data_IF_437929977016
#
_entry.id   IF_437929977016
#
_cell.length_a   1.000
_cell.length_b   1.000
_cell.length_c   1.000
_cell.angle_alpha   90.00
_cell.angle_beta   90.00
_cell.angle_gamma   90.00
#
_symmetry.space_group_name_H-M   'P 1'
#
loop_
_entity.id
_entity.type
_entity.pdbx_description
1 polymer ?
#
# COMPACT_ATOMS: atom_id res chain seq x y z
N UNK A 1 29.86 0.75 -6.41
CA UNK A 1 29.45 1.48 -5.60
C UNK A 1 28.29 0.22 -4.68
N UNK A 2 28.16 -0.07 -3.74
CA UNK A 2 27.20 -0.35 -2.92
C UNK A 2 26.57 0.57 -2.29
N UNK A 3 25.57 1.73 -2.77
CA UNK A 3 25.38 2.58 -2.15
C UNK A 3 24.10 1.96 -0.57
N UNK A 4 25.08 1.70 0.40
CA UNK A 4 24.63 1.43 1.43
C UNK A 4 23.79 2.65 1.96
N UNK A 5 22.09 2.17 1.71
CA UNK A 5 20.99 3.27 2.24
C UNK A 5 20.97 2.99 3.61
N UNK A 6 20.37 4.37 4.08
CA UNK A 6 20.01 4.75 5.69
C UNK A 6 18.97 3.98 5.83
N UNK A 7 19.00 3.16 7.21
CA UNK A 7 17.77 2.95 8.25
C UNK A 7 16.68 4.01 8.42
N UNK A 8 15.43 3.82 7.98
CA UNK A 8 14.36 4.64 7.95
C UNK A 8 14.02 5.15 9.20
N UNK A 9 14.55 3.85 10.41
CA UNK A 9 14.64 4.84 12.15
C UNK A 9 15.82 5.57 12.23
N UNK A 10 16.77 5.64 11.33
CA UNK A 10 17.67 6.15 11.84
C UNK A 10 17.35 7.96 11.59
N UNK A 11 17.09 7.76 9.89
CA UNK A 11 16.48 9.08 9.33
C UNK A 11 15.51 9.56 9.88
N UNK A 12 14.36 8.94 10.44
CA UNK A 12 13.13 9.44 10.80
C UNK A 12 12.82 8.64 12.12
N UNK A 13 12.82 9.59 12.95
CA UNK A 13 12.66 8.92 14.75
C UNK A 13 11.04 8.82 14.51
N UNK A 14 9.86 9.21 13.44
CA UNK A 14 8.96 8.71 14.39
C UNK A 14 8.58 7.44 13.47
N UNK A 15 9.35 6.22 12.95
CA UNK A 15 9.26 5.34 12.76
C UNK A 15 9.81 4.30 13.56
N UNK A 16 8.94 3.05 13.88
CA UNK A 16 9.60 2.52 14.97
C UNK A 16 9.21 0.78 13.73
N UNK A 17 10.51 -0.18 14.08
CA UNK A 17 10.66 -1.15 13.22
C UNK A 17 9.87 -2.66 13.87
N UNK A 18 9.22 -2.52 15.22
CA UNK A 18 8.28 -3.12 15.48
C UNK A 18 7.24 -2.58 14.98
N UNK A 19 6.73 -1.49 14.75
CA UNK A 19 5.59 -1.36 14.41
C UNK A 19 5.46 -2.03 13.15
N UNK A 20 6.38 -1.29 11.99
CA UNK A 20 6.37 -1.61 10.82
C UNK A 20 6.59 -3.22 10.80
N UNK A 21 7.25 -4.12 11.25
CA UNK A 21 6.68 -5.43 10.97
C UNK A 21 5.48 -6.10 11.39
N UNK A 22 4.47 -5.44 12.33
CA UNK A 22 3.35 -5.90 12.43
C UNK A 22 2.15 -5.57 11.39
N UNK A 23 3.10 -3.88 10.55
CA UNK A 23 2.13 -3.81 9.59
C UNK A 23 2.31 -4.69 8.16
N UNK A 24 3.91 -5.01 8.18
CA UNK A 24 4.85 -6.02 7.04
C UNK A 24 3.74 -7.61 7.08
N UNK A 25 4.12 -8.37 8.04
CA UNK A 25 3.02 -9.18 8.38
C UNK A 25 1.59 -9.49 7.76
N UNK A 26 1.08 -8.71 8.39
CA UNK A 26 -0.19 -8.18 7.86
C UNK A 26 -0.49 -8.26 6.01
N UNK A 27 0.08 -7.35 5.37
CA UNK A 27 0.48 -7.28 4.03
C UNK A 27 1.04 -8.13 3.62
N UNK A 28 2.02 -8.93 3.82
CA UNK A 28 2.29 -10.37 3.41
C UNK A 28 1.36 -11.35 3.48
N UNK A 29 0.24 -11.38 4.45
CA UNK A 29 -0.74 -12.51 4.43
C UNK A 29 -2.04 -12.04 3.50
N UNK A 30 -2.01 -10.85 3.35
CA UNK A 30 -2.47 -10.36 2.30
C UNK A 30 -2.42 -10.50 0.67
N UNK A 31 -1.11 -10.23 0.60
CA UNK A 31 -0.54 -10.32 -0.41
C UNK A 31 -0.79 -11.96 -1.04
N UNK A 32 -0.23 -12.85 -0.10
CA UNK A 32 -0.14 -14.37 0.00
C UNK A 32 -1.76 -14.84 -0.74
N UNK A 33 -2.83 -14.62 0.52
CA UNK A 33 -4.10 -14.61 -0.16
C UNK A 33 -4.77 -14.20 -1.35
N UNK A 34 -4.21 -13.29 -1.65
CA UNK A 34 -4.10 -12.82 -3.36
C UNK A 34 -3.42 -13.79 -4.33
N UNK A 35 -1.98 -14.48 -3.85
CA UNK A 35 -1.57 -15.17 -4.51
C UNK A 35 -2.33 -15.92 -5.02
N UNK A 36 -2.48 -16.98 -4.06
CA UNK A 36 -3.66 -18.28 -4.29
C UNK A 36 -4.74 -18.47 -4.51
N UNK A 37 -5.58 -16.94 -4.39
CA UNK A 37 -7.29 -16.54 -4.83
C UNK A 37 -6.97 -16.41 -6.08
N UNK A 38 -6.20 -15.54 -6.80
CA UNK A 38 -5.49 -15.41 -8.36
C UNK A 38 -5.26 -16.27 -9.06
N UNK A 39 -5.69 -17.40 -9.41
CA UNK A 39 -5.28 -18.54 -9.81
C UNK A 39 -5.99 -19.19 -11.21
N UNK A 40 -6.87 -18.11 -11.39
CA UNK A 40 -8.17 -18.95 -12.53
C UNK A 40 -7.71 -18.65 -13.49
N UNK A 41 -8.33 -19.30 -14.63
CA UNK A 41 -8.29 -18.79 -16.51
C UNK A 41 -8.74 -17.56 -16.82
N UNK A 42 -9.00 -16.73 -16.18
CA UNK A 42 -9.50 -15.50 -16.63
C UNK A 42 -8.16 -14.54 -15.45
N UNK A 43 -7.76 -15.35 -14.80
CA UNK A 43 -7.00 -14.31 -13.75
C UNK A 43 -5.55 -14.05 -14.14
N UNK A 44 -5.28 -12.05 -14.30
CA UNK A 44 -4.22 -12.22 -14.90
C UNK A 44 -3.25 -11.55 -14.20
N UNK A 45 -2.20 -10.79 -14.60
CA UNK A 45 -1.38 -9.47 -13.47
C UNK A 45 -2.26 -8.38 -13.51
N UNK A 46 -2.92 -7.74 -14.37
CA UNK A 46 -3.79 -6.99 -13.47
C UNK A 46 -4.95 -6.88 -12.96
N UNK A 47 -5.90 -8.04 -12.89
CA UNK A 47 -6.91 -8.51 -11.72
C UNK A 47 -6.17 -9.03 -10.80
N UNK A 48 -4.84 -9.32 -10.55
CA UNK A 48 -4.03 -9.72 -9.36
C UNK A 48 -3.99 -8.58 -8.55
N UNK A 49 -3.02 -7.49 -9.51
CA UNK A 49 -2.82 -5.89 -8.98
C UNK A 49 -3.79 -5.68 -8.36
N UNK A 50 -4.93 -5.71 -8.93
CA UNK A 50 -6.57 -4.35 -8.95
C UNK A 50 -7.00 -5.02 -7.47
N UNK A 51 -6.82 -6.73 -7.25
CA UNK A 51 -7.18 -6.94 -6.33
C UNK A 51 -6.42 -7.16 -4.99
N UNK A 52 -5.21 -7.19 -4.91
CA UNK A 52 -4.25 -6.52 -4.24
C UNK A 52 -4.17 -5.09 -3.78
N UNK A 53 -4.36 -4.38 -4.57
CA UNK A 53 -4.62 -3.22 -4.06
C UNK A 53 -5.60 -3.06 -3.64
N UNK A 54 -6.98 -3.40 -3.58
CA UNK A 54 -8.18 -3.20 -2.99
C UNK A 54 -8.52 -4.05 -1.39
N UNK A 55 -7.52 -5.23 -1.07
CA UNK A 55 -7.62 -5.88 -0.09
C UNK A 55 -6.55 -5.12 0.82
N UNK A 56 -5.61 -4.61 0.49
CA UNK A 56 -4.78 -3.54 1.12
C UNK A 56 -5.02 -2.25 1.22
N UNK A 57 -6.01 -1.74 0.86
CA UNK A 57 -6.93 -0.95 0.86
C UNK A 57 -7.48 -1.05 1.83
N UNK A 58 -8.39 -2.35 2.24
CA UNK A 58 -9.33 -2.68 3.35
C UNK A 58 -8.43 -2.66 4.45
N UNK A 59 -7.36 -3.41 4.05
CA UNK A 59 -6.36 -3.93 5.12
C UNK A 59 -6.24 -2.30 6.26
N UNK A 60 -5.99 -1.57 5.65
CA UNK A 60 -5.67 -0.06 6.55
C UNK A 60 -6.88 0.57 7.08
N UNK A 61 -7.71 0.58 6.34
CA UNK A 61 -9.10 0.93 7.08
C UNK A 61 -9.44 0.22 8.57
N UNK A 62 -8.96 -1.45 8.32
CA UNK A 62 -9.50 -1.93 9.31
C UNK A 62 -8.40 -1.68 10.46
N UNK A 63 -6.95 -1.73 10.10
CA UNK A 63 -5.73 -1.10 11.05
C UNK A 63 -6.01 0.35 11.69
N UNK A 64 -6.28 1.28 10.96
CA UNK A 64 -7.04 2.76 11.64
C UNK A 64 -7.87 2.60 12.60
N UNK A 65 -8.44 1.60 12.89
CA UNK A 65 -9.80 1.43 13.71
C UNK A 65 -9.28 0.66 14.83
N UNK A 66 -8.60 0.22 14.71
CA UNK A 66 -7.71 -1.01 16.12
C UNK A 66 -7.39 0.24 17.31
N UNK A 67 -7.99 0.08 18.08
CA UNK A 67 -7.34 0.62 19.30
C UNK A 67 -6.36 0.52 19.97
N UNK A 68 -5.78 -1.17 19.77
CA UNK A 68 -4.63 -1.41 19.94
C UNK A 68 -3.03 -0.79 18.92
N UNK A 69 -3.52 -0.09 18.18
CA UNK A 69 -2.52 0.20 16.93
C UNK A 69 -2.86 2.07 16.34
N UNK A 70 -3.05 2.86 17.88
CA UNK A 70 -3.36 4.50 17.85
C UNK A 70 -2.07 5.19 16.79
N UNK A 71 -0.93 4.80 16.54
CA UNK A 71 0.17 4.97 15.73
C UNK A 71 -0.37 4.65 14.14
N UNK A 72 -1.39 3.98 13.73
CA UNK A 72 -1.50 3.90 12.59
C UNK A 72 -2.80 4.15 11.97
N UNK A 73 -2.87 5.69 11.48
CA UNK A 73 -4.48 6.23 11.19
C UNK A 73 -4.75 6.56 9.05
N UNK A 74 -5.47 7.40 9.07
CA UNK A 74 -5.81 7.58 7.21
C UNK A 74 -6.25 8.91 7.10
N UNK A 75 -5.34 9.30 6.44
CA UNK A 75 -5.64 10.71 6.08
C UNK A 75 -6.88 10.53 4.52
N UNK A 76 -6.74 9.64 4.08
CA UNK A 76 -7.61 9.33 2.91
C UNK A 76 -7.82 8.00 2.76
N UNK A 77 -9.43 7.57 2.94
CA UNK A 77 -9.93 6.07 2.75
C UNK A 77 -10.15 5.82 1.28
N UNK A 78 -9.84 6.49 0.02
CA UNK A 78 -10.38 6.77 -1.08
C UNK A 78 -9.90 6.01 -1.69
N UNK A 79 -9.77 5.68 -3.40
CA UNK A 79 -9.22 4.98 -3.92
C UNK A 79 -7.54 5.55 -3.84
N UNK A 80 -6.79 6.38 -3.53
CA UNK A 80 -5.72 6.59 -3.22
C UNK A 80 -5.92 7.14 -1.94
N UNK A 81 -5.68 5.77 -1.15
CA UNK A 81 -5.80 5.81 0.59
C UNK A 81 -4.42 5.62 0.41
N UNK A 82 -4.42 7.14 1.62
CA UNK A 82 -2.90 7.34 2.46
C UNK A 82 -2.98 6.70 4.10
N UNK A 83 -2.01 5.79 3.97
CA UNK A 83 -2.29 5.72 5.62
C UNK A 83 -0.83 6.86 6.14
N UNK A 84 -1.34 6.74 7.65
CA UNK A 84 -0.24 7.81 8.22
C UNK A 84 0.45 6.71 9.41
N UNK A 85 1.80 6.86 9.64
CA UNK A 85 2.62 6.07 10.31
C UNK A 85 3.14 7.24 11.03
N UNK A 86 3.06 7.07 12.90
CA UNK A 86 3.01 8.05 13.67
C UNK A 86 2.94 9.62 12.66
N UNK A 87 1.59 9.81 12.23
CA UNK A 87 1.38 11.17 11.56
C UNK A 87 2.26 11.47 10.21
N UNK A 88 3.06 10.34 9.69
CA UNK A 88 3.81 10.50 8.64
C UNK A 88 3.25 9.82 7.22
N UNK A 89 2.97 10.65 6.34
CA UNK A 89 1.90 9.57 5.54
C UNK A 89 2.68 8.53 4.21
N UNK A 90 2.25 7.77 4.22
CA UNK A 90 2.88 6.82 3.50
C UNK A 90 1.61 6.60 2.18
N UNK A 91 2.58 5.71 0.81
CA UNK A 91 1.63 5.60 -0.27
C UNK A 91 2.38 4.04 0.12
N UNK A 92 1.34 3.31 -0.70
CA UNK A 92 1.51 1.78 -0.58
C UNK A 92 1.42 1.26 -2.25
N UNK A 93 2.46 0.92 -2.45
CA UNK A 93 3.13 0.29 -4.25
C UNK A 93 3.26 -1.37 -4.16
N UNK A 94 2.66 -1.83 -5.02
CA UNK A 94 3.56 -3.04 -5.66
C UNK A 94 4.14 -2.56 -6.50
N UNK A 95 5.56 -2.55 -6.04
CA UNK A 95 7.15 -2.57 -6.77
C UNK A 95 8.29 -2.47 -6.29
N UNK A 96 9.06 -2.94 -7.00
CA UNK A 96 10.66 -2.56 -6.78
C UNK A 96 11.47 -1.05 -6.00
N UNK A 97 11.83 -1.10 -4.97
CA UNK A 97 12.10 -0.06 -4.50
C UNK A 97 13.56 0.59 -5.42
N UNK A 98 14.37 -0.73 -5.67
CA UNK A 98 15.75 0.32 -6.40
C UNK A 98 15.11 0.42 -7.77
N UNK A 99 14.49 -0.03 -8.21
CA UNK A 99 14.05 -0.15 -10.18
C UNK A 99 12.72 -0.08 -10.37
N UNK A 100 11.86 1.00 -9.67
CA UNK A 100 10.30 1.36 -9.55
C UNK A 100 10.00 1.28 -11.17
N UNK A 101 9.26 0.50 -11.30
CA UNK A 101 8.53 0.27 -12.74
C UNK A 101 7.60 1.48 -13.00
N UNK A 102 6.51 1.87 -11.41
CA UNK A 102 6.05 2.65 -11.92
C UNK A 102 6.26 4.08 -11.51
N UNK A 103 7.45 4.28 -12.48
CA UNK A 103 8.29 5.88 -11.68
C UNK A 103 7.35 6.75 -11.82
N UNK A 104 6.24 7.58 -12.20
CA UNK A 104 5.38 8.36 -12.28
C UNK A 104 4.42 8.46 -11.08
N UNK A 105 3.98 7.22 -11.07
CA UNK A 105 2.96 7.41 -9.73
C UNK A 105 4.21 7.21 -8.52
N UNK A 106 5.18 7.01 -8.39
CA UNK A 106 5.93 6.28 -6.78
C UNK A 106 6.40 8.00 -7.03
N UNK A 107 6.61 8.34 -7.61
CA UNK A 107 7.31 9.72 -7.23
C UNK A 107 6.41 10.70 -7.63
N UNK A 108 5.58 11.24 -8.52
CA UNK A 108 4.48 12.22 -8.07
C UNK A 108 3.87 11.91 -6.82
N UNK A 109 3.48 12.86 -5.99
CA UNK A 109 2.77 13.10 -4.92
C UNK A 109 1.20 13.61 -4.92
N UNK A 110 0.24 13.05 -4.64
CA UNK A 110 -0.46 13.45 -4.54
C UNK A 110 -0.90 14.67 -4.16
N UNK A 111 -2.32 15.00 -4.12
CA UNK A 111 -2.61 16.66 -3.12
C UNK A 111 -2.91 16.00 -1.89
N UNK A 112 -3.22 15.23 -1.26
CA UNK A 112 -3.16 14.75 0.27
C UNK A 112 -2.13 14.89 0.84
N UNK A 113 -0.63 13.89 -0.02
CA UNK A 113 0.91 14.36 0.21
C UNK A 113 1.36 15.30 0.58
N UNK A 114 0.61 16.28 -0.52
CA UNK A 114 1.18 18.03 -0.60
C UNK A 114 0.57 18.83 0.38
N UNK A 115 -0.96 18.81 0.56
CA UNK A 115 -1.53 19.09 1.64
C UNK A 115 -1.40 18.88 2.93
N UNK A 116 -1.02 17.40 3.36
CA UNK A 116 -0.78 17.22 4.55
C UNK A 116 0.88 17.36 4.75
N UNK A 117 1.77 17.30 3.62
CA UNK A 117 3.24 18.49 3.76
C UNK A 117 2.98 20.14 4.36
N UNK A 118 2.25 20.48 4.01
CA UNK A 118 1.80 21.69 3.97
C UNK A 118 0.90 22.39 5.61
N UNK A 119 0.50 21.00 6.10
CA UNK A 119 -0.41 20.89 7.41
C UNK A 119 0.67 20.54 8.64
N UNK A 120 1.57 19.57 8.35
CA UNK A 120 2.74 19.64 9.09
C UNK A 120 3.79 20.51 9.17
N UNK A 121 4.06 21.64 8.15
CA UNK A 121 4.45 22.73 8.07
C UNK A 121 3.80 24.07 8.59
N UNK A 122 2.28 23.97 9.16
CA UNK A 122 1.69 24.86 9.90
C UNK A 122 2.35 24.90 11.13
N UNK A 123 2.47 23.64 11.90
CA UNK A 123 3.17 23.14 13.55
C UNK A 123 4.27 23.33 13.84
N UNK A 124 4.76 24.60 12.65
CA UNK A 124 6.13 24.30 12.76
C UNK A 124 7.13 24.86 13.76
N UNK A 125 7.10 24.53 14.97
CA UNK A 125 7.93 25.23 15.98
C UNK A 125 8.99 23.88 16.41
N UNK A 126 8.23 22.81 16.13
CA UNK A 126 9.44 21.37 16.53
C UNK A 126 9.68 20.67 15.64
N UNK A 127 9.13 20.69 14.44
CA UNK A 127 9.35 20.11 13.39
C UNK A 127 11.00 19.53 12.76
N UNK A 128 11.58 21.49 12.84
CA UNK A 128 12.90 21.31 11.80
C UNK A 128 14.11 20.89 11.65
N UNK A 129 14.24 20.23 13.07
CA UNK A 129 16.01 19.13 13.21
C UNK A 129 16.28 18.02 12.82
N UNK A 130 15.05 17.54 12.90
CA UNK A 130 15.78 15.86 12.44
C UNK A 130 15.16 15.05 10.51
N UNK A 131 14.69 15.49 10.17
CA UNK A 131 13.78 14.77 9.05
C UNK A 131 14.19 15.68 7.93
N UNK A 132 15.00 14.94 7.09
CA UNK A 132 15.32 15.10 5.65
C UNK A 132 14.16 14.66 4.87
N UNK A 133 13.24 15.86 4.17
CA UNK A 133 11.86 15.91 3.27
C UNK A 133 11.49 14.69 2.68
N UNK A 134 12.07 13.24 3.26
CA UNK A 134 11.24 12.49 2.32
C UNK A 134 10.23 12.07 2.41
N UNK A 135 9.95 11.60 1.15
CA UNK A 135 8.85 11.21 0.76
C UNK A 135 8.34 9.31 1.10
N UNK A 136 7.78 8.95 2.01
CA UNK A 136 8.02 7.12 2.24
C UNK A 136 6.79 6.33 1.36
N UNK A 137 7.07 5.47 1.29
CA UNK A 137 6.75 4.43 -0.13
C UNK A 137 6.58 3.24 0.79
N UNK A 138 5.23 2.61 0.61
CA UNK A 138 5.51 1.05 1.48
C UNK A 138 5.54 0.00 0.39
N UNK A 139 6.39 -0.65 -0.09
CA UNK A 139 6.31 -1.54 -0.75
C UNK A 139 6.27 -2.80 -0.49
N UNK A 140 5.37 -3.39 -1.81
CA UNK A 140 5.54 -4.90 -1.92
C UNK A 140 6.11 -5.07 -2.90
N UNK A 141 6.90 -5.98 -2.36
CA UNK A 141 8.53 -6.65 -3.32
C UNK A 141 7.63 -7.75 -3.91
N UNK A 142 7.56 -8.09 -5.00
CA UNK A 142 7.22 -9.62 -5.53
C UNK A 142 8.62 -10.61 -5.55
N UNK A 143 8.16 -11.42 -5.49
CA UNK A 143 9.60 -12.79 -5.55
C UNK A 143 10.48 -12.63 -6.72
N UNK A 144 11.45 -12.42 -6.83
CA UNK A 144 12.38 -12.58 -7.69
C UNK A 144 12.62 -14.06 -9.06
N UNK A 145 12.13 -14.40 -9.22
CA UNK A 145 12.13 -15.89 -10.26
C UNK A 145 13.43 -15.63 -11.16
N UNK A 146 14.85 -16.01 -10.73
CA UNK A 146 15.53 -15.49 -11.18
C UNK A 146 16.08 -17.48 -11.92
N UNK A 147 15.40 -17.72 -13.77
CA UNK A 147 15.75 -19.02 -14.09
C UNK A 147 17.26 -18.59 -14.46
N UNK A 148 18.06 -19.44 -14.27
CA UNK A 148 18.90 -20.16 -14.10
C UNK A 148 19.34 -21.42 -14.65
N UNK A 149 19.24 -22.57 -15.48
CA UNK A 149 18.95 -23.46 -15.70
C UNK A 149 18.07 -24.08 -15.08
N UNK A 150 18.17 -25.64 -15.26
CA UNK A 150 17.48 -26.62 -14.58
C UNK A 150 17.74 -27.36 -12.62
N UNK A 151 17.71 -25.76 -12.07
CA UNK A 151 18.26 -26.25 -11.17
C UNK A 151 17.64 -25.05 -10.82
N UNK A 152 16.27 -25.32 -9.50
CA UNK A 152 15.36 -24.42 -8.92
C UNK A 152 16.57 -24.14 -7.44
N UNK A 153 17.62 -23.41 -7.65
CA UNK A 153 17.86 -22.54 -6.71
C UNK A 153 16.78 -21.99 -6.01
N UNK A 154 17.12 -22.17 -4.35
CA UNK A 154 15.85 -21.21 -3.04
C UNK A 154 16.46 -20.21 -3.60
N UNK A 155 15.79 -19.40 -4.54
CA UNK A 155 15.79 -17.91 -4.52
C UNK A 155 14.23 -17.60 -3.78
N UNK A 156 14.27 -16.29 -2.98
CA UNK A 156 13.42 -16.00 -1.96
C UNK A 156 12.16 -15.73 -3.09
N UNK A 157 11.33 -17.19 -2.74
CA UNK A 157 10.06 -17.23 -3.65
C UNK A 157 8.93 -16.17 -2.34
N UNK A 158 8.89 -15.59 -1.69
CA UNK A 158 8.27 -14.92 -0.75
C UNK A 158 8.12 -13.15 -0.80
N UNK A 159 7.06 -12.86 -1.14
CA UNK A 159 7.21 -11.51 -0.96
C UNK A 159 7.81 -10.80 0.04
N UNK A 160 8.34 -9.71 -0.30
CA UNK A 160 8.86 -8.90 0.84
C UNK A 160 8.14 -7.33 1.01
N UNK A 161 7.67 -7.35 2.08
CA UNK A 161 7.70 -5.50 2.75
C UNK A 161 8.77 -4.92 2.35
N UNK A 162 9.01 -3.70 2.29
CA UNK A 162 10.26 -2.65 1.96
C UNK A 162 9.33 -0.83 2.19
N UNK A 163 9.72 -0.79 3.29
CA UNK A 163 9.95 1.20 3.77
C UNK A 163 11.15 1.81 2.77
N UNK A 164 10.50 2.29 1.82
CA UNK A 164 11.91 3.29 0.70
C UNK A 164 11.77 4.59 1.52
N UNK A 165 12.41 5.47 1.62
CA UNK A 165 12.53 6.85 1.82
C UNK A 165 13.19 7.81 0.48
N UNK A 166 12.46 8.50 -0.42
CA UNK A 166 13.04 9.31 -1.65
C UNK A 166 13.24 10.40 -1.25
N UNK A 167 14.17 10.91 -1.74
CA UNK A 167 14.71 12.56 -1.36
C UNK A 167 13.25 12.99 -3.24
N UNK A 168 12.74 14.63 -2.53
CA UNK A 168 11.43 14.98 -3.41
C UNK A 168 11.84 15.58 -4.57
N UNK A 169 12.76 16.28 -4.60
CA UNK A 169 13.74 16.85 -5.84
C UNK A 169 13.76 15.74 -7.03
N UNK A 170 14.93 15.11 -6.30
CA UNK A 170 15.69 14.25 -7.75
C UNK A 170 15.39 13.12 -7.71
N UNK A 171 14.00 12.35 -6.90
CA UNK A 171 14.07 11.00 -6.61
C UNK A 171 14.99 10.10 -6.37
N UNK A 172 15.82 10.20 -5.95
CA UNK A 172 17.30 9.04 -5.36
C UNK A 172 16.34 8.40 -4.04
N UNK A 173 16.82 7.29 -4.06
CA UNK A 173 16.27 6.34 -2.86
C UNK A 173 17.33 6.31 -1.62
N UNK A 174 16.77 7.44 -0.80
CA UNK A 174 18.42 7.57 0.55
C UNK A 174 17.74 6.68 1.50
N UNK A 175 16.76 6.26 1.65
CA UNK A 175 16.55 5.26 2.90
C UNK A 175 15.66 3.72 2.75
N UNK A 176 16.24 2.77 2.97
CA UNK A 176 15.68 1.50 2.90
C UNK A 176 15.64 0.54 3.77
N UNK A 177 14.51 -0.35 3.93
CA UNK A 177 14.42 -1.27 5.29
C UNK A 177 13.64 -2.38 4.23
N UNK A 178 13.83 -3.63 4.97
CA UNK A 178 12.85 -4.81 4.40
C UNK A 178 12.38 -5.38 5.49
N UNK A 179 11.55 -5.90 5.62
CA UNK A 179 10.35 -6.67 6.47
C UNK A 179 11.77 -8.14 6.70
N UNK A 180 11.77 -8.51 8.22
CA UNK A 180 12.70 -9.38 8.65
C UNK A 180 11.73 -10.91 8.67
N UNK A 181 10.22 -10.39 8.01
CA UNK A 181 9.44 -11.65 7.76
C UNK A 181 9.10 -11.67 6.40
N UNK A 182 9.78 -13.38 6.37
CA UNK A 182 9.41 -13.73 4.92
C UNK A 182 7.83 -14.55 4.86
N UNK A 183 6.96 -14.39 4.04
CA UNK A 183 5.77 -15.18 4.00
C UNK A 183 6.29 -16.74 4.38
N UNK A 184 6.73 -17.39 5.16
CA UNK A 184 6.85 -18.57 5.51
C UNK A 184 5.46 -19.50 4.86
N UNK A 185 5.76 -20.29 3.98
CA UNK A 185 4.61 -21.54 3.14
C UNK A 185 4.24 -22.38 4.66
N UNK A 186 3.64 -21.69 5.50
CA UNK A 186 3.24 -22.74 6.45
C UNK A 186 1.87 -23.03 5.20
N UNK A 187 1.93 -24.04 5.22
CA UNK A 187 0.90 -24.85 4.31
C UNK A 187 -0.28 -24.89 5.37
N UNK A 188 -1.21 -24.11 5.29
CA UNK A 188 -2.47 -24.53 5.76
C UNK A 188 -3.20 -25.37 4.93
N UNK A 189 -3.78 -26.05 6.02
CA UNK A 189 -4.70 -27.37 5.48
C UNK A 189 -5.94 -26.48 4.98
N UNK A 190 -6.86 -26.78 3.84
CA UNK A 190 -7.14 -26.63 3.57
C UNK A 190 -8.89 -26.38 4.06
N UNK A 191 -8.94 -26.72 4.98
CA UNK A 191 -10.02 -26.65 6.65
C UNK A 191 -9.66 -25.55 7.33
N UNK A 192 -8.77 -24.96 7.57
CA UNK A 192 -8.83 -24.12 8.67
C UNK A 192 -9.53 -22.73 8.47
N UNK A 193 -9.83 -21.80 7.27
CA UNK A 193 -10.28 -20.60 7.51
C UNK A 193 -10.92 -20.66 5.37
N UNK A 194 -12.31 -21.20 5.61
CA UNK A 194 -13.32 -20.52 4.81
C UNK A 194 -13.91 -19.43 5.26
N UNK A 195 -13.35 -18.22 4.52
CA UNK A 195 -14.22 -17.42 4.53
C UNK A 195 -15.40 -17.00 4.84
N UNK A 196 -15.86 -16.96 5.98
CA UNK A 196 -17.69 -17.20 5.96
C UNK A 196 -18.19 -15.86 5.19
N UNK A 197 -19.01 -16.13 4.24
CA UNK A 197 -19.19 -15.13 3.84
C UNK A 197 -20.26 -14.08 4.64
N UNK A 198 -19.84 -12.88 4.30
CA UNK A 198 -20.37 -11.77 4.92
C UNK A 198 -21.76 -11.82 4.04
N UNK A 199 -22.57 -11.43 4.39
CA UNK A 199 -23.87 -11.21 4.23
C UNK A 199 -23.83 -9.86 3.30
N UNK A 200 -24.16 -9.58 2.28
CA UNK A 200 -24.12 -7.83 0.98
C UNK A 200 -25.27 -7.71 1.43
N UNK A 201 -25.26 -6.49 2.86
CA UNK A 201 -26.83 -5.60 2.42
C UNK A 201 -26.75 -4.81 1.24
N UNK A 202 -26.94 -5.53 -0.07
CA UNK A 202 -27.42 -4.42 -1.13
C UNK A 202 -28.54 -2.77 -0.93
N UNK A 203 -27.52 -2.04 -0.50
CA UNK A 203 -28.92 -0.79 -0.59
C UNK A 203 -29.83 -0.53 -1.86
N UNK A 204 -30.66 -0.77 -1.27
CA UNK A 204 -31.87 -0.37 -2.33
C UNK A 204 -31.43 0.52 -3.29
N UNK A 205 -30.84 0.41 -4.22
CA UNK A 205 -30.70 1.85 -5.35
C UNK A 205 -32.17 2.64 -5.39
N UNK A 206 -32.62 3.94 -4.92
CA UNK A 206 -33.81 4.70 -5.39
C UNK A 206 -33.99 4.89 -7.02
N UNK A 207 -34.51 4.30 -7.62
CA UNK A 207 -35.01 4.70 -8.95
C UNK A 207 -35.17 6.18 -9.23
N UNK A 208 -34.46 6.99 -9.79
CA UNK A 208 -35.03 8.78 -9.94
C UNK A 208 -36.10 8.50 -11.29
N UNK A 209 -37.04 8.68 -10.82
CA UNK A 209 -38.30 8.64 -12.02
C UNK A 209 -37.49 9.99 -12.46
N UNK A 210 -37.36 9.93 -14.19
CA UNK A 210 -36.42 10.92 -14.93
C UNK A 210 -38.31 11.40 -15.40
N UNK A 211 -38.60 12.95 -15.17
CA UNK A 211 -40.23 13.71 -15.48
C UNK A 211 -39.52 13.86 -17.04
N UNK A 212 -39.84 13.48 -17.95
CA UNK A 212 -39.63 13.66 -19.26
C UNK A 212 -40.62 14.98 -19.26
N UNK A 213 -40.38 16.28 -19.44
CA UNK A 213 -41.15 17.75 -19.56
C UNK A 213 -41.51 17.28 -21.40
N UNK A 214 -42.37 17.32 -21.31
CA UNK A 214 -42.98 17.71 -23.40
C UNK A 214 -42.63 19.34 -23.44
N UNK A 215 -41.70 19.06 -24.22
CA UNK A 215 -41.96 20.80 -24.70
C UNK A 215 -42.91 20.45 -25.88
N UNK A 216 -43.74 21.06 -25.71
CA UNK A 216 -44.78 21.53 -27.32
C UNK A 216 -44.14 22.48 -27.73
N UNK A 217 -43.53 22.23 -28.85
CA UNK A 217 -43.38 23.40 -29.73
C UNK A 217 -44.76 23.17 -30.59
N UNK A 218 -45.38 24.74 -30.64
CA UNK A 218 -46.04 25.31 -31.24
C UNK A 218 -45.42 25.70 -32.65
N UNK A 219 -46.27 24.81 -33.73
CA UNK A 219 -46.46 25.30 -34.81
C UNK A 219 -47.75 25.86 -35.16
N UNK A 220 -47.43 27.39 -36.01
CA UNK A 220 -48.90 28.26 -36.14
C UNK A 220 -49.69 28.80 -35.42
#
# INVERSE_FOLDING_TARGET
MSTEFKSPFEVCSAFNEEQLNIIAREILDIAEQTRLSNTGEYDDRYTFETTLHGRLRQLFIKLSHDAGKPWLTLASTGMDYVPKLNNIPLRVFRDEPRSPRKRIKIFNQNEIEKGQLVLLLEDYDEYEQSNQDLYWRLMVVAPTVIGIGDEIVDLEDDFKVALAGYHPINNSLVSLWYSDDRVNNKFQSVGDRLIQEKPIERKQVALKIIEKQKTEHSDK
#
